data_IF_696662235604
#
_entry.id   IF_696662235604
#
_cell.length_a   1.000
_cell.length_b   1.000
_cell.length_c   1.000
_cell.angle_alpha   90.00
_cell.angle_beta   90.00
_cell.angle_gamma   90.00
#
_symmetry.space_group_name_H-M   'P 1'
#
loop_
_entity.id
_entity.type
_entity.pdbx_description
1 polymer ?
#
# COMPACT_ATOMS: atom_id res chain seq x y z
N UNK A 1 -26.82 5.96 -22.11
CA UNK A 1 -26.82 5.59 -20.61
C UNK A 1 -25.88 4.66 -19.87
N UNK A 2 -24.72 5.44 -19.90
CA UNK A 2 -23.25 4.68 -19.17
C UNK A 2 -23.41 4.25 -17.78
N UNK A 3 -24.13 2.38 -17.97
CA UNK A 3 -23.62 1.73 -16.80
C UNK A 3 -22.60 2.65 -15.89
N UNK A 4 -22.75 2.83 -14.25
CA UNK A 4 -21.87 2.80 -13.45
C UNK A 4 -21.51 1.43 -12.73
N UNK A 5 -20.58 1.00 -13.32
CA UNK A 5 -19.90 -0.13 -12.78
C UNK A 5 -19.44 -0.02 -11.42
N UNK A 6 -20.87 0.16 -10.59
CA UNK A 6 -20.31 0.60 -9.04
C UNK A 6 -19.64 -0.59 -8.29
N UNK A 7 -19.07 -2.13 -9.13
CA UNK A 7 -18.55 -3.41 -8.31
C UNK A 7 -17.44 -3.26 -8.16
N UNK A 8 -16.23 -2.37 -8.81
CA UNK A 8 -14.87 -2.88 -9.03
C UNK A 8 -13.91 -2.57 -7.47
N UNK A 9 -14.57 -1.51 -6.82
CA UNK A 9 -14.16 -0.82 -6.11
C UNK A 9 -13.13 -1.78 -5.14
N UNK A 10 -13.36 -2.50 -4.59
CA UNK A 10 -12.53 -3.91 -3.91
C UNK A 10 -11.12 -4.80 -4.84
N UNK A 11 -12.03 -5.06 -5.45
CA UNK A 11 -11.10 -6.22 -6.31
C UNK A 11 -9.64 -5.43 -6.98
N UNK A 12 -9.93 -4.11 -7.39
CA UNK A 12 -9.05 -2.37 -7.67
C UNK A 12 -7.99 -2.28 -6.70
N UNK A 13 -8.85 -2.08 -5.59
CA UNK A 13 -7.72 -1.60 -4.19
C UNK A 13 -7.09 -2.98 -3.71
N UNK A 14 -7.66 -4.80 -4.32
CA UNK A 14 -6.35 -5.60 -3.44
C UNK A 14 -5.60 -5.38 -4.82
N UNK A 15 -5.81 -5.35 -6.06
CA UNK A 15 -5.05 -5.39 -7.34
C UNK A 15 -3.72 -4.56 -7.01
N UNK A 16 -4.22 -3.49 -6.77
CA UNK A 16 -3.15 -2.16 -6.98
C UNK A 16 -2.11 -2.25 -5.30
N UNK A 17 -2.52 -2.77 -4.05
CA UNK A 17 -1.78 -3.24 -3.16
C UNK A 17 -1.04 -4.16 -3.66
N UNK A 18 -1.59 -5.44 -4.11
CA UNK A 18 -0.43 -6.41 -4.22
C UNK A 18 0.71 -6.23 -5.63
N UNK A 19 0.23 -5.50 -5.72
CA UNK A 19 1.34 -4.76 -7.04
C UNK A 19 2.56 -3.50 -6.82
N UNK A 20 1.87 -2.98 -5.72
CA UNK A 20 3.05 -2.26 -4.68
C UNK A 20 3.89 -2.73 -4.29
N UNK A 21 3.52 -3.63 -3.70
CA UNK A 21 3.94 -4.56 -2.40
C UNK A 21 4.92 -5.45 -3.67
N UNK A 22 4.55 -6.12 -4.43
CA UNK A 22 6.10 -6.93 -5.26
C UNK A 22 6.59 -6.19 -5.79
N UNK A 23 6.65 -4.17 -6.02
CA UNK A 23 7.22 -3.66 -6.69
C UNK A 23 8.37 -3.09 -5.55
N UNK A 24 7.81 -2.68 -4.33
CA UNK A 24 8.59 -2.46 -3.06
C UNK A 24 9.95 -4.08 -2.70
N UNK A 25 8.98 -4.82 -2.52
CA UNK A 25 10.06 -6.05 -2.68
C UNK A 25 11.26 -6.39 -3.41
N UNK A 26 10.95 -5.90 -5.04
CA UNK A 26 11.62 -5.72 -5.89
C UNK A 26 12.50 -5.07 -6.33
N UNK A 27 12.21 -3.85 -5.78
CA UNK A 27 12.96 -2.34 -6.26
C UNK A 27 14.12 -2.06 -5.19
N UNK A 28 13.76 -2.33 -3.74
CA UNK A 28 14.59 -1.88 -2.91
C UNK A 28 15.59 -3.14 -2.74
N UNK A 29 15.75 -4.23 -3.09
CA UNK A 29 16.35 -5.79 -2.95
C UNK A 29 15.98 -5.75 -1.19
N UNK A 30 15.30 -5.41 -0.55
CA UNK A 30 14.83 -5.93 0.78
C UNK A 30 14.40 -6.75 0.57
N UNK A 31 14.84 -7.48 1.03
CA UNK A 31 14.63 -8.20 2.19
C UNK A 31 13.40 -8.11 3.65
N UNK A 32 12.55 -7.51 2.70
CA UNK A 32 11.68 -7.23 4.01
C UNK A 32 11.48 -8.76 5.19
N UNK A 33 11.64 -8.47 6.36
CA UNK A 33 11.81 -9.16 7.34
C UNK A 33 9.44 -9.31 7.18
N UNK A 34 9.19 -10.56 7.36
CA UNK A 34 7.96 -10.93 7.35
C UNK A 34 7.13 -9.63 8.13
N UNK A 35 7.54 -9.36 8.96
CA UNK A 35 7.06 -8.11 10.05
C UNK A 35 7.05 -7.02 9.19
N UNK A 36 8.35 -6.42 8.35
CA UNK A 36 8.17 -5.49 7.68
C UNK A 36 7.39 -5.19 6.41
N UNK A 37 7.08 -6.51 5.75
CA UNK A 37 6.05 -6.92 4.44
C UNK A 37 5.07 -6.45 4.99
N UNK A 38 4.25 -7.57 6.09
CA UNK A 38 3.07 -6.80 7.16
C UNK A 38 3.00 -5.50 7.03
N UNK A 39 3.69 -4.45 7.80
CA UNK A 39 3.87 -3.26 8.21
C UNK A 39 3.53 -2.37 6.72
N UNK A 40 4.48 -2.67 5.91
CA UNK A 40 4.16 -1.67 4.42
C UNK A 40 2.81 -2.58 3.71
N UNK A 41 1.80 -3.75 3.88
CA UNK A 41 0.94 -3.88 3.05
C UNK A 41 0.19 -3.24 4.15
N UNK A 42 -0.12 -2.98 5.76
CA UNK A 42 -1.10 -2.23 6.58
C UNK A 42 -1.17 -0.90 5.75
N UNK A 43 0.41 -0.16 6.39
CA UNK A 43 0.04 0.96 5.74
C UNK A 43 -0.42 1.35 4.02
N UNK A 44 0.00 0.48 2.85
CA UNK A 44 -0.78 0.47 1.56
C UNK A 44 -2.49 0.85 1.55
N UNK A 45 -3.39 -0.64 2.62
CA UNK A 45 -4.25 -0.58 2.72
C UNK A 45 -5.14 0.47 3.42
N UNK A 46 -4.61 1.44 4.47
CA UNK A 46 -4.91 2.87 4.90
C UNK A 46 -4.21 3.50 3.84
N UNK A 47 -3.46 3.31 3.16
CA UNK A 47 -3.65 4.58 2.07
C UNK A 47 -4.89 4.95 1.14
N UNK A 48 -5.21 3.18 1.01
CA UNK A 48 -6.16 2.62 -0.26
C UNK A 48 -7.13 3.05 0.11
N UNK A 49 -7.66 3.21 1.69
CA UNK A 49 -9.27 3.56 2.31
C UNK A 49 -9.02 5.04 2.44
N UNK A 50 -7.84 5.50 2.73
CA UNK A 50 -8.18 6.98 2.59
C UNK A 50 -8.27 7.63 1.00
N UNK A 51 -8.02 6.95 0.54
CA UNK A 51 -8.53 7.85 -0.97
C UNK A 51 -7.17 7.74 -1.96
N UNK A 52 -5.91 7.22 -2.07
CA UNK A 52 -4.41 7.09 -2.53
C UNK A 52 -4.86 5.92 -3.35
N UNK A 53 -4.76 6.00 -4.49
CA UNK A 53 -5.34 5.52 -5.88
C UNK A 53 -3.83 5.16 -7.08
N UNK A 54 -2.98 5.70 -6.57
CA UNK A 54 -2.10 5.74 -7.47
C UNK A 54 -0.63 4.53 -6.96
N UNK A 55 -0.46 4.01 -7.82
CA UNK A 55 0.76 2.66 -6.76
C UNK A 55 2.01 3.42 -7.28
N UNK A 56 2.00 3.97 -7.94
CA UNK A 56 3.86 4.81 -7.57
C UNK A 56 3.72 5.90 -6.36
N UNK A 57 2.54 6.47 -6.23
CA UNK A 57 2.74 7.25 -4.80
C UNK A 57 2.58 6.31 -3.53
N UNK A 58 1.52 4.65 -3.65
CA UNK A 58 1.73 3.81 -2.35
C UNK A 58 3.34 3.52 -2.39
N UNK A 59 4.18 3.24 -3.40
CA UNK A 59 5.16 2.33 -3.47
C UNK A 59 6.28 3.50 -2.60
N UNK A 60 6.07 4.88 -2.93
CA UNK A 60 6.80 6.05 -2.67
C UNK A 60 6.67 6.60 -1.10
N UNK A 61 4.80 5.80 -0.62
CA UNK A 61 5.02 5.98 0.72
C UNK A 61 5.42 4.93 1.76
N UNK A 62 5.64 2.86 0.67
CA UNK A 62 6.08 2.32 1.40
C UNK A 62 7.74 2.58 1.71
N UNK A 63 8.67 3.05 0.97
CA UNK A 63 9.61 3.07 0.89
C UNK A 63 10.05 4.30 1.84
N UNK A 64 9.41 5.09 1.42
CA UNK A 64 9.62 6.47 2.77
C UNK A 64 9.63 5.73 4.22
N UNK A 65 8.43 4.77 4.48
CA UNK A 65 8.41 4.24 5.70
C UNK A 65 9.17 3.02 5.89
N UNK A 66 10.37 3.08 5.12
CA UNK A 66 11.45 1.78 5.15
C UNK A 66 11.03 0.81 5.72
N UNK A 67 9.73 0.14 5.94
CA UNK A 67 9.37 -1.23 6.68
C UNK A 67 8.60 -1.34 8.17
N UNK A 68 8.84 0.21 8.62
CA UNK A 68 7.81 0.56 10.12
C UNK A 68 6.48 0.75 10.03
N UNK A 69 6.12 0.43 10.88
CA UNK A 69 4.26 0.51 11.12
C UNK A 69 4.61 1.94 11.24
N UNK A 70 3.12 2.33 10.38
CA UNK A 70 2.52 3.17 10.17
C UNK A 70 1.29 3.34 11.67
N UNK A 71 1.50 4.44 12.66
CA UNK A 71 0.47 4.29 13.11
C UNK A 71 -0.48 5.80 13.04
N UNK A 72 -2.01 5.51 12.32
CA UNK A 72 -3.00 6.75 12.42
C UNK A 72 -3.40 7.68 13.42
N UNK A 73 -2.85 6.82 14.64
CA UNK A 73 -3.18 7.71 15.80
C UNK A 73 -2.66 8.61 15.96
N UNK A 74 -1.14 9.25 15.36
CA UNK A 74 -0.37 9.88 15.41
C UNK A 74 0.46 10.28 14.29
N UNK A 75 0.63 9.60 13.30
CA UNK A 75 0.76 9.65 11.97
C UNK A 75 2.40 9.55 11.91
N UNK A 76 2.67 8.60 13.05
CA UNK A 76 3.80 8.09 13.35
C UNK A 76 4.46 6.95 12.53
N UNK A 77 5.77 6.28 12.64
CA UNK A 77 6.58 5.64 12.20
C UNK A 77 7.02 4.86 12.64
N UNK A 78 6.53 3.50 13.29
CA UNK A 78 7.87 2.81 14.79
C UNK A 78 7.98 1.30 14.43
#
# INVERSE_FOLDING_TARGET
MASVSLGSSAHDKADIVERAVRRISRQENLILDTKQADNATALLIYLVESGVQDEDELVEFASLAKGKRYDPADGSFT
#
